data_IF_652376431460
#
_entry.id   IF_652376431460
#
_cell.length_a   1.000
_cell.length_b   1.000
_cell.length_c   1.000
_cell.angle_alpha   90.00
_cell.angle_beta   90.00
_cell.angle_gamma   90.00
#
_symmetry.space_group_name_H-M   'P 1'
#
loop_
_entity.id
_entity.type
_entity.pdbx_description
1 polymer ?
#
# COMPACT_ATOMS: atom_id res chain seq x y z
N UNK A 1 -9.22 -4.27 -10.58
CA UNK A 1 -7.55 -4.68 -10.72
C UNK A 1 -7.78 -5.10 -8.93
N UNK A 2 -7.40 -6.73 -8.92
CA UNK A 2 -6.97 -7.26 -7.52
C UNK A 2 -6.08 -6.60 -6.89
N UNK A 3 -5.81 -6.15 -5.63
CA UNK A 3 -5.07 -6.07 -5.03
C UNK A 3 -4.60 -6.90 -4.00
N UNK A 4 -3.43 -7.59 -3.80
CA UNK A 4 -2.28 -8.35 -2.93
C UNK A 4 -1.94 -7.58 -2.14
N UNK A 5 -2.36 -8.05 -0.54
CA UNK A 5 -1.58 -7.46 0.43
C UNK A 5 -0.94 -8.61 1.44
N UNK A 6 0.70 -8.18 1.34
CA UNK A 6 1.68 -9.39 1.95
C UNK A 6 1.05 -9.30 3.46
N UNK A 7 1.59 -10.62 4.22
CA UNK A 7 1.57 -10.62 5.42
C UNK A 7 2.66 -9.63 5.84
N UNK A 8 3.50 -9.20 5.93
CA UNK A 8 4.31 -8.03 6.29
C UNK A 8 3.70 -6.99 5.74
N UNK A 9 3.06 -6.35 4.81
CA UNK A 9 2.11 -5.08 4.80
C UNK A 9 1.06 -5.15 5.67
N UNK A 10 0.39 -6.37 6.02
CA UNK A 10 -0.53 -6.34 7.04
C UNK A 10 -0.35 -6.82 8.60
N UNK A 11 1.00 -7.10 8.82
CA UNK A 11 1.43 -6.68 10.07
C UNK A 11 2.18 -4.96 10.98
N UNK A 12 2.85 -4.45 9.52
CA UNK A 12 2.80 -3.23 9.51
C UNK A 12 1.48 -2.25 9.94
N UNK A 13 0.11 -2.61 9.62
CA UNK A 13 -1.15 -1.67 9.46
C UNK A 13 -1.54 -1.97 11.00
N UNK A 14 -1.02 -2.96 11.65
CA UNK A 14 -1.70 -3.31 13.33
C UNK A 14 -0.29 -2.36 13.76
N UNK A 15 1.23 -1.99 13.63
CA UNK A 15 1.73 -1.19 14.44
C UNK A 15 1.43 0.40 14.32
N UNK A 16 1.43 0.83 15.52
CA UNK A 16 1.05 2.33 15.91
C UNK A 16 1.83 3.42 15.86
N UNK A 17 2.81 2.81 14.91
CA UNK A 17 3.51 3.98 14.08
C UNK A 17 2.28 3.99 12.49
N UNK A 18 1.69 2.62 12.13
CA UNK A 18 0.86 3.06 11.41
C UNK A 18 -0.63 3.21 11.66
N UNK A 19 -0.62 3.47 12.57
CA UNK A 19 -2.40 4.01 12.88
C UNK A 19 -2.74 4.66 12.01
N UNK A 20 -4.07 4.38 11.89
CA UNK A 20 -5.03 5.24 11.02
C UNK A 20 -4.55 5.44 9.27
N UNK A 21 -3.91 4.31 8.89
CA UNK A 21 -4.27 4.06 7.97
C UNK A 21 -4.64 2.45 7.59
N UNK A 22 -5.59 2.30 6.72
CA UNK A 22 -6.52 1.41 6.61
C UNK A 22 -6.31 0.57 5.28
N UNK A 23 -7.04 -0.68 5.39
CA UNK A 23 -6.66 -1.73 3.90
C UNK A 23 -7.78 -0.68 3.10
N UNK A 24 -8.66 -0.40 3.19
CA UNK A 24 -9.18 0.55 2.33
C UNK A 24 -8.61 1.69 1.46
N UNK A 25 -7.81 2.60 2.17
CA UNK A 25 -6.75 3.50 1.81
C UNK A 25 -6.02 2.80 1.01
N UNK A 26 -5.37 1.56 1.09
CA UNK A 26 -4.63 1.12 -0.01
C UNK A 26 -5.16 0.87 -1.18
N UNK A 27 -6.47 0.17 -1.24
CA UNK A 27 -7.53 -0.23 -1.95
C UNK A 27 -7.78 1.30 -3.06
N UNK A 28 -7.78 2.36 -2.45
CA UNK A 28 -8.39 3.22 -3.09
C UNK A 28 -6.93 4.05 -3.73
N UNK A 29 -5.49 3.77 -3.05
CA UNK A 29 -4.42 4.35 -3.81
C UNK A 29 -4.46 4.07 -4.88
N UNK A 30 -4.93 4.39 -6.31
CA UNK A 30 -4.47 4.37 -7.72
C UNK A 30 -3.30 4.62 -8.20
N UNK A 31 -2.36 3.18 -8.39
CA UNK A 31 -0.94 3.80 -9.11
C UNK A 31 -1.22 3.84 -10.28
N UNK A 32 -0.90 4.69 -11.26
CA UNK A 32 -1.62 3.97 -12.95
C UNK A 32 -0.29 3.74 -13.51
N UNK A 33 -0.18 2.47 -14.32
CA UNK A 33 0.50 1.72 -15.11
C UNK A 33 1.40 0.33 -14.36
N UNK A 34 1.81 -0.12 -15.01
CA UNK A 34 2.40 -1.90 -15.10
C UNK A 34 3.45 -1.50 -14.09
N UNK A 35 3.71 -2.22 -12.76
CA UNK A 35 4.96 -1.83 -11.59
C UNK A 35 5.82 -3.11 -12.04
N UNK A 36 6.71 -3.74 -12.87
CA UNK A 36 7.28 -4.40 -12.65
C UNK A 36 8.47 -5.15 -11.50
N UNK A 37 8.58 -4.05 -11.28
CA UNK A 37 9.69 -3.88 -9.97
C UNK A 37 9.13 -3.46 -8.51
N UNK A 38 9.71 -3.88 -7.49
CA UNK A 38 9.34 -3.46 -6.22
C UNK A 38 9.63 -1.70 -6.00
N UNK A 39 8.53 -1.12 -6.15
CA UNK A 39 8.19 0.65 -6.28
C UNK A 39 7.69 0.93 -4.92
N UNK A 40 8.49 2.39 -4.36
CA UNK A 40 8.15 2.92 -3.68
C UNK A 40 7.38 4.20 -4.30
N UNK A 41 6.39 4.29 -4.26
CA UNK A 41 5.39 5.42 -3.88
C UNK A 41 5.03 6.08 -3.27
N UNK A 42 5.22 7.70 -3.45
CA UNK A 42 5.04 8.63 -2.08
C UNK A 42 3.78 9.46 -2.47
N UNK A 43 3.66 9.91 -0.90
CA UNK A 43 2.54 11.51 -0.86
C UNK A 43 1.23 10.55 -1.16
N UNK A 44 0.41 9.46 -0.42
CA UNK A 44 -0.98 9.22 -0.64
C UNK A 44 -1.34 9.54 0.78
N UNK A 45 -2.67 9.84 0.61
CA UNK A 45 -3.40 10.39 1.80
C UNK A 45 -4.47 9.07 2.18
N UNK A 46 -4.45 8.81 3.64
CA UNK A 46 -5.36 8.00 4.54
C UNK A 46 -6.75 9.15 4.46
N UNK A 47 -7.60 8.22 4.38
CA UNK A 47 -9.19 8.55 4.77
C UNK A 47 -9.47 9.90 6.19
N UNK A 48 -8.21 9.58 7.34
CA UNK A 48 -7.87 10.23 8.21
C UNK A 48 -6.81 11.81 7.65
N UNK A 49 -6.73 11.64 6.86
CA UNK A 49 -5.35 12.62 6.52
C UNK A 49 -4.26 12.21 6.74
N UNK A 50 -4.14 11.41 7.27
CA UNK A 50 -2.22 10.99 7.22
C UNK A 50 -1.56 10.35 5.82
N UNK A 51 -0.29 10.84 6.02
CA UNK A 51 0.39 10.69 4.58
C UNK A 51 1.05 9.50 4.67
N UNK A 52 0.88 8.17 4.04
CA UNK A 52 1.69 7.61 3.86
C UNK A 52 2.32 7.23 2.14
N UNK A 53 3.38 6.29 2.24
CA UNK A 53 4.56 5.57 1.19
C UNK A 53 3.64 3.99 1.30
N UNK A 54 3.47 3.73 -0.33
CA UNK A 54 3.32 2.22 -0.73
C UNK A 54 4.61 1.66 -1.52
N UNK A 55 4.92 0.63 -1.11
CA UNK A 55 5.97 0.00 -2.09
C UNK A 55 4.85 -1.41 -2.58
N UNK A 56 4.73 -1.05 -3.78
CA UNK A 56 4.03 -2.09 -4.82
C UNK A 56 5.36 -2.96 -5.58
N UNK A 57 4.44 -4.11 -6.08
CA UNK A 57 5.12 -4.86 -7.47
C UNK A 57 3.57 -5.31 -8.17
N UNK A 58 3.46 -5.63 -9.44
CA UNK A 58 2.47 -6.41 -10.25
C UNK A 58 3.19 -7.69 -10.41
N UNK A 59 2.41 -8.52 -9.98
CA UNK A 59 2.58 -10.00 -10.01
C UNK A 59 1.50 -10.45 -10.62
N UNK A 60 1.14 -11.71 -11.26
CA UNK A 60 0.04 -12.75 -12.20
C UNK A 60 -1.22 -12.37 -11.52
N UNK A 61 -1.43 -12.58 -10.34
CA UNK A 61 -2.67 -11.63 -9.05
C UNK A 61 -3.02 -10.61 -8.90
N UNK A 62 -2.07 -9.86 -9.43
CA UNK A 62 -2.64 -8.03 -9.35
C UNK A 62 -1.76 -7.32 -8.92
N UNK A 63 -1.90 -6.12 -7.83
CA UNK A 63 -0.96 -5.91 -7.24
C UNK A 63 -0.43 -5.86 -5.93
N UNK A 64 0.74 -6.56 -5.54
CA UNK A 64 1.07 -7.09 -4.33
C UNK A 64 1.91 -5.75 -3.74
N UNK A 65 1.19 -5.60 -2.57
CA UNK A 65 1.21 -4.38 -2.02
C UNK A 65 2.41 -5.45 -0.70
N UNK A 66 3.75 -4.82 -1.27
CA UNK A 66 5.06 -5.24 -0.54
C UNK A 66 4.89 -4.84 0.95
N UNK A 67 4.69 -2.90 1.38
CA UNK A 67 4.85 -2.66 2.49
C UNK A 67 4.41 -1.17 2.57
N UNK A 68 3.82 -0.34 3.61
CA UNK A 68 3.14 0.62 3.66
C UNK A 68 3.96 1.22 5.00
N UNK A 69 4.73 2.74 4.42
CA UNK A 69 5.41 3.58 5.06
C UNK A 69 4.75 4.79 5.88
N UNK A 70 4.73 5.07 6.83
CA UNK A 70 3.89 6.63 7.32
C UNK A 70 4.24 6.52 8.74
#
# INVERSE_FOLDING_TARGET
>A
MSVVITEHARKRLNDMRQSDISLDDIFVASIPGQITSATRFHGFFARSGRMFDLVAKDVSKGRLVITVIG
#
